data_IF_302694730605
#
_entry.id   IF_302694730605
#
_cell.length_a   1.000
_cell.length_b   1.000
_cell.length_c   1.000
_cell.angle_alpha   90.00
_cell.angle_beta   90.00
_cell.angle_gamma   90.00
#
_symmetry.space_group_name_H-M   'P 1'
#
loop_
_entity.id
_entity.type
_entity.pdbx_description
1 polymer ?
#
# COMPACT_ATOMS: atom_id res chain seq x y z
N UNK A 1 -36.53 49.88 29.51
CA UNK A 1 -36.55 48.50 28.72
C UNK A 1 -35.60 48.16 28.25
N UNK A 2 -34.07 47.79 28.32
CA UNK A 2 -32.76 47.53 27.46
C UNK A 2 -32.95 46.67 27.47
N UNK A 3 -33.37 46.11 25.82
CA UNK A 3 -33.20 44.68 25.32
C UNK A 3 -31.79 44.23 25.26
N UNK A 4 -30.98 43.19 25.80
CA UNK A 4 -30.19 42.66 25.99
C UNK A 4 -29.53 41.79 24.56
N UNK A 5 -29.07 42.09 23.41
CA UNK A 5 -28.69 41.36 21.83
C UNK A 5 -27.76 40.67 22.78
N UNK A 6 -27.76 39.26 23.18
CA UNK A 6 -26.70 37.69 22.92
C UNK A 6 -26.30 37.54 21.57
N UNK A 7 -25.02 37.93 21.82
CA UNK A 7 -24.76 37.86 20.12
C UNK A 7 -23.71 35.92 20.84
N UNK A 8 -24.52 35.08 19.86
CA UNK A 8 -24.07 34.08 20.08
C UNK A 8 -22.69 33.55 19.45
N UNK A 9 -21.68 33.24 19.77
CA UNK A 9 -20.60 33.47 18.66
C UNK A 9 -20.43 31.93 18.90
N UNK A 10 -20.81 31.43 17.57
CA UNK A 10 -20.64 30.28 17.45
C UNK A 10 -19.07 29.70 16.98
N UNK A 11 -18.59 29.62 18.05
CA UNK A 11 -16.77 29.09 17.59
C UNK A 11 -16.80 27.90 16.87
N UNK A 12 -16.57 27.75 15.42
CA UNK A 12 -16.29 26.59 14.46
C UNK A 12 -14.84 26.49 15.41
N UNK A 13 -14.96 24.87 15.98
CA UNK A 13 -13.28 23.86 16.21
C UNK A 13 -12.83 23.89 14.92
N UNK A 14 -12.23 24.09 14.25
CA UNK A 14 -11.46 23.77 12.78
C UNK A 14 -10.74 22.71 13.53
N UNK A 15 -11.35 21.67 14.21
CA UNK A 15 -10.54 20.07 13.79
C UNK A 15 -10.00 19.97 12.70
N UNK A 16 -8.36 19.89 13.30
CA UNK A 16 -7.42 20.13 12.23
C UNK A 16 -7.67 18.41 11.31
N UNK A 17 -8.22 17.81 10.61
CA UNK A 17 -8.46 16.60 9.46
C UNK A 17 -6.90 16.15 9.79
N UNK A 18 -6.68 15.44 10.92
CA UNK A 18 -5.57 14.31 10.63
C UNK A 18 -5.89 13.13 9.73
N UNK A 19 -5.05 13.47 8.54
CA UNK A 19 -4.97 12.88 7.08
C UNK A 19 -4.04 11.80 7.43
N UNK A 20 -5.22 11.00 7.86
CA UNK A 20 -4.20 9.26 7.89
C UNK A 20 -3.73 9.47 7.06
N UNK A 21 -1.86 9.02 7.35
CA UNK A 21 -1.54 8.19 6.49
C UNK A 21 -1.72 6.63 6.07
N UNK A 22 -2.78 6.89 5.00
CA UNK A 22 -2.41 5.16 4.59
C UNK A 22 -1.54 4.56 3.71
N UNK A 23 -1.17 3.71 4.04
CA UNK A 23 -0.35 2.62 2.62
C UNK A 23 -1.30 2.84 1.70
N UNK A 24 -1.33 1.80 0.23
CA UNK A 24 -2.11 1.89 -0.45
C UNK A 24 -3.49 2.02 0.00
N UNK A 25 -4.09 2.85 -0.07
CA UNK A 25 -5.41 3.41 0.66
C UNK A 25 -6.46 2.00 0.81
N UNK A 26 -7.65 1.88 1.69
CA UNK A 26 -8.43 0.93 2.11
C UNK A 26 -8.68 0.27 0.51
N UNK A 27 -8.68 0.89 -0.22
CA UNK A 27 -9.33 0.65 -1.54
C UNK A 27 -8.33 -0.45 -2.41
N UNK A 28 -6.84 0.17 -2.37
CA UNK A 28 -6.09 -0.35 -2.80
C UNK A 28 -5.67 -1.72 -2.09
N UNK A 29 -5.26 -1.78 -1.12
CA UNK A 29 -5.44 -3.37 -0.54
C UNK A 29 -6.00 -4.39 -0.26
N UNK A 30 -7.83 -3.32 -0.59
CA UNK A 30 -8.50 -4.61 -0.96
C UNK A 30 -8.84 -5.01 -2.59
N UNK A 31 -8.50 -4.43 -2.95
CA UNK A 31 -8.00 -4.46 -4.46
C UNK A 31 -7.11 -6.00 -4.45
N UNK A 32 -5.80 -5.58 -3.52
CA UNK A 32 -4.51 -6.59 -3.60
C UNK A 32 -4.59 -7.62 -3.11
N UNK A 33 -5.67 -7.92 -2.10
CA UNK A 33 -6.27 -8.66 -1.23
C UNK A 33 -6.98 -9.54 -2.02
N UNK A 34 -7.85 -9.08 -3.05
CA UNK A 34 -9.05 -9.55 -4.09
C UNK A 34 -7.98 -10.14 -4.95
N UNK A 35 -7.24 -9.77 -5.67
CA UNK A 35 -6.24 -10.54 -6.30
C UNK A 35 -5.79 -11.64 -6.43
N UNK A 36 -4.70 -11.32 -4.76
CA UNK A 36 -4.60 -12.54 -4.27
C UNK A 36 -5.86 -13.69 -4.06
N UNK A 37 -6.84 -13.36 -3.47
CA UNK A 37 -7.87 -14.42 -2.46
C UNK A 37 -8.11 -15.25 -4.02
N UNK A 38 -8.46 -14.18 -4.92
CA UNK A 38 -8.56 -15.22 -6.21
C UNK A 38 -7.72 -15.97 -6.53
N UNK A 39 -6.75 -16.40 -6.40
CA UNK A 39 -5.31 -16.90 -7.24
C UNK A 39 -4.81 -18.08 -6.20
N UNK A 40 -5.72 -17.84 -4.63
CA UNK A 40 -5.17 -19.28 -4.08
C UNK A 40 -5.62 -20.45 -4.56
N UNK A 41 -5.11 -21.33 -3.35
CA UNK A 41 -4.86 -22.57 -4.32
C UNK A 41 -6.41 -23.07 -3.20
N UNK A 42 -7.32 -24.01 -3.28
CA UNK A 42 -8.41 -24.42 -2.23
C UNK A 42 -7.89 -25.12 -0.97
N UNK A 43 -6.80 -25.47 -1.25
CA UNK A 43 -6.43 -25.98 0.20
C UNK A 43 -5.46 -24.41 1.12
N UNK A 44 -5.13 -23.54 0.20
CA UNK A 44 -4.68 -22.23 1.30
C UNK A 44 -5.98 -21.37 1.49
N UNK A 45 -6.59 -21.38 0.30
CA UNK A 45 -8.03 -20.79 0.74
C UNK A 45 -8.98 -21.34 2.06
N UNK A 46 -8.73 -22.64 2.12
CA UNK A 46 -9.43 -22.92 2.99
C UNK A 46 -9.22 -23.00 4.85
N UNK A 47 -7.64 -22.92 4.59
CA UNK A 47 -6.96 -22.83 5.87
C UNK A 47 -7.04 -21.31 6.04
N UNK A 48 -6.87 -20.39 5.26
CA UNK A 48 -6.95 -18.96 5.52
C UNK A 48 -8.14 -18.59 6.03
N UNK A 49 -9.31 -19.20 5.66
CA UNK A 49 -10.59 -18.70 5.85
C UNK A 49 -10.91 -19.48 7.14
N UNK A 50 -10.70 -20.53 7.55
CA UNK A 50 -10.44 -20.87 8.89
C UNK A 50 -9.86 -19.99 9.94
N UNK A 51 -8.62 -19.41 9.92
CA UNK A 51 -7.93 -18.19 10.41
C UNK A 51 -8.77 -17.06 11.00
N UNK A 52 -9.14 -16.34 10.09
CA UNK A 52 -9.45 -15.17 9.79
C UNK A 52 -11.00 -15.03 9.63
N UNK A 53 -11.79 -16.43 9.83
CA UNK A 53 -13.15 -16.29 10.03
C UNK A 53 -13.85 -15.84 9.19
N UNK A 54 -15.09 -15.25 9.77
CA UNK A 54 -16.57 -14.05 8.93
C UNK A 54 -15.89 -13.22 8.24
N UNK A 55 -14.83 -12.34 8.97
CA UNK A 55 -14.37 -11.20 8.54
C UNK A 55 -13.62 -11.28 7.01
N UNK A 56 -12.73 -12.26 6.62
CA UNK A 56 -12.08 -12.45 5.67
C UNK A 56 -11.04 -11.43 5.42
N UNK A 57 -10.14 -12.44 4.58
CA UNK A 57 -8.73 -11.74 3.97
C UNK A 57 -9.05 -10.21 3.44
N UNK A 58 -10.02 -9.90 2.77
CA UNK A 58 -9.99 -8.61 2.09
C UNK A 58 -10.89 -7.87 3.17
N UNK A 59 -11.88 -7.90 3.98
CA UNK A 59 -11.99 -7.03 4.63
C UNK A 59 -10.46 -6.87 6.06
N UNK A 60 -9.94 -7.64 6.29
CA UNK A 60 -9.00 -7.23 7.48
C UNK A 60 -7.95 -6.86 6.58
N UNK A 61 -7.37 -6.89 5.36
CA UNK A 61 -6.34 -6.38 4.62
C UNK A 61 -6.51 -4.60 4.91
N UNK A 62 -7.32 -3.92 5.57
CA UNK A 62 -6.87 -2.81 6.17
C UNK A 62 -6.57 -2.86 7.65
N UNK A 63 -7.09 -3.49 8.22
CA UNK A 63 -7.07 -3.44 9.74
C UNK A 63 -5.67 -3.22 10.17
N UNK A 64 -4.45 -3.11 9.83
CA UNK A 64 -3.29 -2.75 10.46
C UNK A 64 -3.16 -1.55 10.28
N UNK A 65 -3.48 -0.72 9.12
CA UNK A 65 -3.55 0.69 9.15
C UNK A 65 -4.91 0.91 10.22
N UNK A 66 -5.98 0.56 10.65
CA UNK A 66 -7.03 1.03 11.56
C UNK A 66 -6.47 1.28 12.81
N UNK A 67 -5.30 0.32 13.35
CA UNK A 67 -4.89 0.03 14.41
C UNK A 67 -3.36 0.84 14.43
N UNK A 68 -2.64 1.13 13.83
CA UNK A 68 -1.02 1.82 13.58
C UNK A 68 -0.92 2.83 14.76
N UNK A 69 -2.11 3.36 15.61
CA UNK A 69 -1.85 4.13 16.86
C UNK A 69 -2.39 3.51 17.48
N UNK A 70 -2.51 2.18 18.01
CA UNK A 70 -2.88 1.72 19.02
C UNK A 70 -1.49 1.27 19.72
N UNK A 71 -1.33 1.37 21.06
CA UNK A 71 -0.22 0.88 22.37
C UNK A 71 -0.27 -0.42 21.99
N UNK A 72 -1.36 -1.58 21.42
CA UNK A 72 -0.65 -2.51 21.56
C UNK A 72 0.24 -3.09 20.56
N UNK A 73 0.67 -2.38 19.19
CA UNK A 73 1.24 -2.73 18.34
C UNK A 73 2.01 -1.22 18.18
N UNK A 74 3.02 -1.08 19.12
CA UNK A 74 3.66 0.26 19.41
C UNK A 74 4.55 0.49 18.15
N UNK A 75 5.34 -0.30 17.29
CA UNK A 75 6.19 -0.75 16.56
C UNK A 75 5.47 -0.83 14.72
N UNK A 76 4.06 -0.84 14.99
CA UNK A 76 3.67 -1.23 13.89
C UNK A 76 3.44 0.40 12.69
N UNK A 77 3.72 1.15 13.54
CA UNK A 77 3.89 2.23 12.61
C UNK A 77 4.73 1.96 11.25
N UNK A 78 6.02 1.92 11.88
CA UNK A 78 7.15 2.00 10.73
C UNK A 78 7.30 0.70 10.29
N UNK A 79 6.75 -0.48 10.04
CA UNK A 79 6.59 -1.48 9.22
C UNK A 79 5.82 -1.21 8.14
N UNK A 80 4.96 -0.36 7.79
CA UNK A 80 4.07 -0.27 6.49
C UNK A 80 5.05 0.08 5.31
N UNK A 81 6.49 0.59 5.43
CA UNK A 81 7.22 1.86 4.40
C UNK A 81 8.66 1.46 5.08
N UNK A 82 9.02 1.23 3.61
CA UNK A 82 10.85 1.37 3.80
C UNK A 82 11.29 2.52 2.77
N UNK A 83 11.64 3.62 3.49
CA UNK A 83 12.46 4.62 2.64
C UNK A 83 13.47 4.84 2.23
N UNK A 84 13.68 4.92 0.80
CA UNK A 84 15.40 4.21 0.30
C UNK A 84 15.39 5.86 -0.17
N UNK A 85 16.93 5.96 -0.04
CA UNK A 85 17.85 7.44 -0.50
C UNK A 85 17.51 6.91 -2.14
N UNK A 86 17.63 8.59 -2.93
CA UNK A 86 16.88 8.48 -3.90
C UNK A 86 18.25 8.48 -4.66
N UNK A 87 18.64 7.79 -6.31
CA UNK A 87 19.25 7.53 -6.85
C UNK A 87 20.74 6.36 -6.42
N UNK A 88 20.04 5.85 -5.74
CA UNK A 88 20.75 4.37 -5.16
C UNK A 88 20.84 3.76 -6.64
N UNK A 89 22.17 2.82 -6.92
CA UNK A 89 22.12 1.81 -7.62
C UNK A 89 21.35 0.49 -7.58
N UNK A 90 21.31 -0.44 -8.86
CA UNK A 90 20.10 -1.78 -8.73
C UNK A 90 20.77 -2.49 -7.33
N UNK A 91 22.30 -2.43 -7.44
CA UNK A 91 22.67 -3.60 -6.21
C UNK A 91 22.67 -3.11 -5.06
N UNK A 92 22.43 -1.53 -4.72
CA UNK A 92 22.25 -0.99 -3.33
C UNK A 92 21.33 -1.26 -3.01
N UNK A 93 19.72 -1.10 -3.91
CA UNK A 93 18.33 -1.24 -3.82
C UNK A 93 18.19 -2.85 -3.62
N UNK A 94 18.70 -3.63 -3.96
CA UNK A 94 18.47 -4.80 -3.86
C UNK A 94 19.36 -5.37 -2.73
N UNK A 95 20.63 -4.67 -2.04
CA UNK A 95 21.12 -4.67 -0.84
C UNK A 95 20.45 -5.30 0.82
N UNK A 96 19.08 -4.28 0.10
CA UNK A 96 17.92 -3.73 1.13
C UNK A 96 16.98 -4.96 1.33
N UNK A 97 17.19 -5.95 0.64
CA UNK A 97 16.50 -7.31 0.95
C UNK A 97 16.72 -8.01 1.97
N UNK A 98 18.14 -7.87 2.65
CA UNK A 98 18.93 -8.70 3.11
C UNK A 98 20.01 -7.66 4.20
N UNK A 99 20.56 -6.46 3.87
CA UNK A 99 21.20 -6.04 5.03
C UNK A 99 19.83 -4.64 5.02
N UNK A 100 19.04 -4.92 6.58
CA UNK A 100 18.04 -4.03 6.36
C UNK A 100 18.66 -2.66 7.08
N UNK A 101 18.34 -1.42 6.31
CA UNK A 101 18.59 -0.16 6.88
C UNK A 101 18.32 0.23 8.81
N UNK A 102 18.89 1.09 9.37
CA UNK A 102 18.77 1.40 10.92
C UNK A 102 17.57 2.53 10.43
N UNK A 103 17.42 3.28 9.80
CA UNK A 103 16.41 4.19 9.54
C UNK A 103 15.22 4.12 7.88
N UNK A 104 14.51 4.73 7.78
CA UNK A 104 13.56 4.55 6.68
C UNK A 104 12.39 3.61 6.66
N UNK A 105 12.09 3.56 8.03
CA UNK A 105 10.89 2.02 8.39
C UNK A 105 11.91 0.16 8.42
N UNK A 106 11.10 -0.34 8.74
CA UNK A 106 11.52 -1.74 8.55
C UNK A 106 10.75 -2.89 7.93
N UNK A 107 9.79 -2.38 7.09
CA UNK A 107 8.85 -3.28 6.35
C UNK A 107 9.37 -4.73 5.48
N UNK A 108 10.49 -4.58 4.92
CA UNK A 108 11.52 -5.82 4.51
C UNK A 108 11.74 -6.96 5.48
N UNK A 109 12.40 -6.25 6.73
CA UNK A 109 12.54 -7.20 8.02
C UNK A 109 11.00 -7.63 8.70
N UNK A 110 10.07 -6.43 8.79
CA UNK A 110 8.62 -6.92 9.08
C UNK A 110 8.37 -8.03 8.87
N UNK A 111 8.57 -8.08 6.98
CA UNK A 111 8.09 -9.52 6.28
C UNK A 111 8.48 -10.61 6.29
N UNK A 112 9.69 -10.38 6.53
CA UNK A 112 10.75 -11.72 6.94
C UNK A 112 10.27 -12.53 8.15
N UNK A 113 10.15 -11.71 8.95
CA UNK A 113 9.66 -12.07 10.15
C UNK A 113 8.26 -12.65 10.64
N UNK A 114 7.37 -11.86 9.17
CA UNK A 114 6.01 -12.67 9.61
C UNK A 114 5.39 -13.99 8.89
N UNK A 115 6.76 -13.72 7.58
CA UNK A 115 6.99 -15.04 7.10
C UNK A 115 7.66 -16.27 7.80
N UNK A 116 8.25 -16.22 8.57
CA UNK A 116 8.78 -17.24 9.69
C UNK A 116 7.93 -17.09 10.94
N UNK A 117 7.32 -15.97 11.22
CA UNK A 117 6.08 -16.78 12.36
C UNK A 117 4.92 -17.48 11.63
N UNK A 118 4.38 -17.40 9.96
CA UNK A 118 3.47 -17.71 9.49
C UNK A 118 3.96 -19.10 9.12
N UNK A 119 5.34 -19.40 8.70
CA UNK A 119 5.78 -20.78 8.38
C UNK A 119 5.87 -21.66 9.63
N UNK A 120 6.38 -21.65 10.74
CA UNK A 120 6.15 -22.02 12.40
C UNK A 120 4.71 -22.53 12.94
N UNK A 121 3.70 -20.70 12.66
CA UNK A 121 2.53 -21.57 13.23
C UNK A 121 1.46 -20.56 12.25
N UNK A 122 1.12 -21.50 11.42
CA UNK A 122 -0.33 -20.96 10.45
C UNK A 122 -1.64 -20.56 10.79
N UNK A 123 -1.38 -20.98 11.76
CA UNK A 123 -2.96 -20.05 13.36
C UNK A 123 -2.95 -18.76 13.60
N UNK A 124 -1.73 -18.07 13.74
CA UNK A 124 -1.43 -16.81 13.96
C UNK A 124 -2.01 -15.78 13.01
N UNK A 125 -3.12 -15.93 13.57
CA UNK A 125 -4.03 -14.64 13.21
C UNK A 125 -3.70 -13.09 12.75
N UNK A 126 -2.78 -12.93 13.86
CA UNK A 126 -2.54 -11.07 13.57
C UNK A 126 -1.33 -10.95 12.33
N UNK A 127 -0.38 -12.13 12.42
CA UNK A 127 0.50 -12.58 11.78
C UNK A 127 -0.09 -12.75 10.34
N UNK A 128 -0.87 -12.97 10.02
CA UNK A 128 -1.95 -13.04 8.64
C UNK A 128 -1.95 -12.12 8.32
N UNK A 129 -2.72 -11.38 8.72
CA UNK A 129 -3.37 -10.02 8.63
C UNK A 129 -2.30 -8.87 8.05
N UNK A 130 -1.46 -8.58 9.22
CA UNK A 130 -0.09 -8.09 9.03
C UNK A 130 0.67 -8.31 7.51
N UNK A 131 0.75 -9.77 7.56
CA UNK A 131 1.79 -10.06 6.34
C UNK A 131 0.89 -9.88 4.73
N UNK A 132 -0.42 -10.17 5.02
CA UNK A 132 -1.48 -9.55 3.57
C UNK A 132 -1.18 -7.65 3.34
N UNK A 133 -1.82 -7.36 4.91
CA UNK A 133 -1.51 -5.73 4.16
C UNK A 133 0.09 -5.61 4.39
N UNK A 134 1.13 -5.63 4.79
CA UNK A 134 2.38 -5.33 4.67
C UNK A 134 2.88 -5.96 3.01
N UNK A 135 2.77 -7.27 2.52
CA UNK A 135 2.95 -7.28 1.47
C UNK A 135 2.57 -6.92 0.11
N UNK A 136 1.28 -6.06 0.35
CA UNK A 136 0.90 -4.78 -0.63
C UNK A 136 1.47 -3.59 -0.47
N UNK A 137 2.08 -3.11 0.34
CA UNK A 137 2.40 -1.90 0.86
C UNK A 137 4.21 -1.93 0.12
N UNK A 138 4.85 -3.10 0.07
CA UNK A 138 6.21 -3.29 -0.58
C UNK A 138 5.84 -3.23 -2.10
N UNK A 139 4.74 -3.13 -2.97
CA UNK A 139 4.67 -2.56 -4.15
C UNK A 139 3.91 -0.98 -4.10
N UNK A 140 3.60 -0.41 -3.01
CA UNK A 140 3.64 0.58 -3.31
C UNK A 140 4.37 1.66 -3.24
N UNK A 141 5.00 2.45 -4.51
CA UNK A 141 5.83 3.40 -4.72
C UNK A 141 6.33 4.31 -3.93
N UNK A 142 4.89 4.57 -3.06
CA UNK A 142 5.70 5.74 -2.14
C UNK A 142 5.72 5.38 -0.54
N UNK A 143 5.70 3.93 -0.13
CA UNK A 143 6.13 3.47 0.55
C UNK A 143 7.31 2.65 0.79
N UNK A 144 8.19 2.99 -1.01
CA UNK A 144 9.74 2.64 -1.20
C UNK A 144 10.40 3.92 -1.68
N UNK A 145 10.22 4.94 -0.86
CA UNK A 145 10.23 6.53 -1.15
C UNK A 145 11.73 6.94 -0.87
N UNK A 146 11.76 8.28 -0.68
CA UNK A 146 12.74 8.91 -0.66
C UNK A 146 12.52 9.43 0.52
N UNK A 147 13.69 9.09 1.86
CA UNK A 147 13.85 9.43 3.14
C UNK A 147 13.72 10.31 3.38
N UNK A 148 14.38 11.63 3.10
CA UNK A 148 14.16 12.67 2.91
C UNK A 148 13.31 13.81 3.00
N UNK A 149 12.02 13.39 2.48
CA UNK A 149 11.10 13.86 2.08
C UNK A 149 9.60 12.85 2.51
N UNK A 150 10.06 11.80 4.00
CA UNK A 150 8.82 10.74 4.65
C UNK A 150 8.28 10.48 3.07
N UNK A 151 8.84 9.64 2.40
CA UNK A 151 8.02 9.02 1.16
C UNK A 151 6.88 9.60 0.44
N UNK A 152 7.20 10.78 -0.29
CA UNK A 152 6.50 12.03 -0.75
C UNK A 152 5.31 12.85 0.15
N UNK A 153 5.41 12.52 1.29
CA UNK A 153 4.69 13.28 2.26
C UNK A 153 5.31 14.73 2.13
N UNK A 154 6.05 14.90 2.62
CA UNK A 154 6.28 16.93 2.05
C UNK A 154 5.98 17.16 0.61
N UNK A 155 6.47 16.19 -0.25
CA UNK A 155 5.80 17.01 -1.38
C UNK A 155 4.64 17.49 -1.62
N UNK A 156 4.60 18.83 -1.17
CA UNK A 156 3.10 19.37 -1.95
C UNK A 156 2.36 19.49 -3.25
N UNK A 157 1.11 18.84 -3.57
CA UNK A 157 0.63 19.06 -4.79
C UNK A 157 -1.06 19.45 -4.66
N UNK A 158 -1.51 20.07 -5.61
CA UNK A 158 -2.95 19.98 -6.00
C UNK A 158 -3.03 19.13 -6.66
N UNK A 159 -4.28 18.17 -5.81
CA UNK A 159 -5.29 17.56 -7.12
C UNK A 159 -6.98 18.00 -6.91
N UNK A 160 -7.11 18.14 -8.72
CA UNK A 160 -8.12 18.64 -9.11
C UNK A 160 -8.43 19.84 -7.98
N UNK A 161 -7.68 20.98 -7.50
CA UNK A 161 -7.62 22.32 -6.94
C UNK A 161 -7.46 21.98 -5.48
N UNK A 162 -7.43 20.80 -4.85
CA UNK A 162 -7.60 20.48 -3.48
C UNK A 162 -5.55 20.40 -2.72
N UNK A 163 -5.39 20.70 -2.11
CA UNK A 163 -3.95 20.77 -1.57
C UNK A 163 -4.08 19.55 -1.28
N UNK A 164 -2.97 18.81 -1.30
CA UNK A 164 -2.63 17.44 -1.24
C UNK A 164 -1.02 17.28 -0.95
N UNK A 165 -0.99 16.11 -0.95
CA UNK A 165 0.77 15.81 -1.31
C UNK A 165 0.62 14.30 -2.19
N UNK A 166 2.12 14.27 -2.70
CA UNK A 166 2.46 12.90 -3.62
C UNK A 166 1.97 11.27 -3.05
N UNK A 167 2.06 11.52 -1.48
CA UNK A 167 1.91 9.95 -0.78
C UNK A 167 0.33 10.20 -1.32
N UNK A 168 -0.30 10.80 -0.83
CA UNK A 168 -1.07 10.84 -0.74
C UNK A 168 -2.15 10.40 -2.24
N UNK A 169 -1.78 10.65 -2.83
CA UNK A 169 -2.31 10.89 -4.46
C UNK A 169 -1.82 9.52 -4.93
N UNK A 170 -1.17 8.66 -4.30
CA UNK A 170 -0.24 7.05 -5.40
C UNK A 170 -1.30 6.44 -3.89
N UNK A 171 -1.94 6.84 -2.93
CA UNK A 171 -2.36 5.92 -1.81
C UNK A 171 -3.39 5.40 -2.32
N UNK A 172 -4.13 6.33 -2.40
CA UNK A 172 -5.63 6.72 -3.11
C UNK A 172 -6.67 7.51 -4.14
N UNK A 173 -5.84 8.76 -4.23
CA UNK A 173 -6.26 9.87 -5.31
C UNK A 173 -6.11 9.03 -6.28
N UNK A 174 -5.44 8.31 -7.11
CA UNK A 174 -5.37 7.61 -8.46
C UNK A 174 -6.71 6.85 -8.83
N UNK A 175 -6.53 5.75 -7.88
CA UNK A 175 -7.64 4.23 -7.61
C UNK A 175 -8.65 5.18 -7.72
N UNK A 176 -9.00 5.92 -6.55
CA UNK A 176 -10.57 6.88 -6.57
C UNK A 176 -11.07 7.24 -7.73
N UNK A 177 -9.97 7.86 -8.48
CA UNK A 177 -10.49 8.57 -9.69
C UNK A 177 -11.27 7.63 -10.59
N UNK A 178 -10.99 6.62 -10.14
CA UNK A 178 -11.50 5.23 -11.79
C UNK A 178 -12.66 5.26 -11.36
N UNK A 179 -13.69 5.50 -10.10
CA UNK A 179 -15.12 5.26 -9.52
C UNK A 179 -15.37 3.73 -9.36
N UNK A 180 -14.57 2.51 -9.70
CA UNK A 180 -14.78 1.29 -9.41
C UNK A 180 -14.69 1.16 -7.61
N UNK A 181 -15.69 0.13 -7.51
CA UNK A 181 -15.37 -0.77 -6.39
C UNK A 181 -13.93 -1.18 -6.26
N UNK A 182 -13.32 -1.85 -4.89
CA UNK A 182 -12.32 -2.84 -4.90
C UNK A 182 -12.81 -3.92 -5.84
N UNK A 183 -14.06 -4.58 -5.58
CA UNK A 183 -14.20 -6.26 -6.46
C UNK A 183 -14.01 -5.86 -7.97
N UNK A 184 -14.48 -4.60 -8.62
CA UNK A 184 -15.12 -4.41 -9.58
C UNK A 184 -13.41 -4.37 -10.46
N UNK A 185 -12.47 -3.36 -9.44
CA UNK A 185 -10.80 -2.85 -9.99
C UNK A 185 -10.18 -4.23 -10.05
N UNK A 186 -10.64 -5.03 -9.11
CA UNK A 186 -9.53 -6.29 -9.46
C UNK A 186 -9.97 -7.70 -10.22
N UNK A 187 -11.50 -7.27 -10.63
CA UNK A 187 -11.94 -8.06 -12.04
C UNK A 187 -11.50 -7.69 -12.56
N UNK A 188 -11.77 -6.17 -13.00
CA UNK A 188 -10.98 -5.26 -15.00
C UNK A 188 -9.58 -5.56 -14.08
N UNK A 189 -8.40 -6.05 -13.63
CA UNK A 189 -7.20 -5.97 -13.74
C UNK A 189 -7.11 -7.32 -13.70
N UNK A 190 -7.88 -8.48 -13.56
CA UNK A 190 -7.65 -9.99 -14.15
C UNK A 190 -7.88 -10.16 -15.87
N UNK A 191 -9.10 -9.44 -15.97
CA UNK A 191 -9.30 -8.36 -17.52
C UNK A 191 -7.94 -8.12 -18.29
N UNK A 192 -7.55 -7.52 -17.81
CA UNK A 192 -6.19 -6.82 -18.24
C UNK A 192 -4.81 -7.63 -18.72
N UNK A 193 -4.53 -7.65 -17.19
CA UNK A 193 -3.23 -8.28 -16.63
C UNK A 193 -3.24 -9.32 -16.96
N UNK A 194 -4.23 -10.66 -16.70
CA UNK A 194 -4.63 -11.83 -16.39
C UNK A 194 -3.83 -12.82 -17.63
N UNK A 195 -3.00 -12.22 -18.74
CA UNK A 195 -2.56 -12.94 -19.49
C UNK A 195 -0.87 -13.01 -18.99
N UNK A 196 -0.66 -12.02 -18.69
CA UNK A 196 0.37 -11.72 -18.09
C UNK A 196 0.96 -12.24 -16.52
N UNK A 197 -0.35 -13.20 -16.05
CA UNK A 197 0.48 -14.14 -14.89
C UNK A 197 1.49 -14.82 -15.10
N UNK A 198 1.79 -15.27 -15.87
CA UNK A 198 3.31 -16.65 -16.21
C UNK A 198 3.70 -15.58 -15.96
N UNK A 199 4.12 -14.71 -16.23
CA UNK A 199 5.65 -13.46 -16.49
C UNK A 199 5.51 -12.90 -15.00
N UNK A 200 4.29 -12.43 -14.13
CA UNK A 200 4.73 -12.07 -12.99
C UNK A 200 5.21 -13.37 -11.92
N UNK A 201 4.65 -14.59 -11.79
CA UNK A 201 4.87 -15.62 -11.42
C UNK A 201 6.60 -15.64 -11.24
N UNK A 202 6.96 -15.47 -12.14
CA UNK A 202 8.23 -15.70 -12.40
C UNK A 202 9.33 -14.69 -11.90
N UNK A 203 8.89 -13.58 -11.86
CA UNK A 203 9.58 -12.25 -11.25
C UNK A 203 10.33 -12.69 -9.81
N UNK A 204 11.76 -12.63 -9.38
CA UNK A 204 12.19 -12.72 -8.26
C UNK A 204 11.69 -11.32 -7.21
N UNK A 205 11.96 -11.49 -6.10
CA UNK A 205 11.72 -10.43 -5.19
C UNK A 205 12.50 -9.23 -5.05
N UNK A 206 13.79 -9.65 -5.90
CA UNK A 206 14.77 -8.65 -6.62
C UNK A 206 14.27 -7.69 -7.54
N UNK A 207 13.12 -8.29 -8.46
CA UNK A 207 13.19 -8.09 -9.58
C UNK A 207 12.07 -7.04 -9.64
N UNK A 208 11.08 -7.44 -8.35
CA UNK A 208 9.63 -6.64 -7.96
C UNK A 208 10.58 -5.39 -7.11
N UNK A 209 11.20 -5.25 -6.48
CA UNK A 209 11.70 -4.45 -5.72
C UNK A 209 12.01 -3.21 -6.89
N UNK A 210 13.25 -3.77 -7.68
CA UNK A 210 13.74 -2.80 -8.49
C UNK A 210 12.56 -2.13 -9.53
N UNK A 211 11.79 -3.00 -9.65
CA UNK A 211 10.26 -2.25 -10.41
C UNK A 211 9.48 -1.18 -9.58
N UNK A 212 9.47 -1.37 -8.43
CA UNK A 212 8.76 -0.70 -7.45
C UNK A 212 9.73 0.92 -7.14
N UNK A 213 11.03 0.11 -7.18
CA UNK A 213 12.18 1.71 -6.90
C UNK A 213 12.31 3.02 -7.91
N UNK A 214 12.33 2.05 -9.55
CA UNK A 214 12.40 2.75 -10.29
C UNK A 214 11.24 3.08 -11.35
N UNK A 215 10.14 2.74 -10.68
CA UNK A 215 8.45 3.75 -10.72
C UNK A 215 8.66 4.54 -9.88
N UNK A 216 9.15 4.38 -8.70
CA UNK A 216 8.82 6.14 -7.62
C UNK A 216 10.15 6.95 -8.00
N UNK A 217 11.58 6.39 -8.57
CA UNK A 217 12.47 7.51 -9.39
C UNK A 217 11.55 8.36 -10.14
N UNK A 218 11.20 7.44 -11.42
CA UNK A 218 10.00 8.25 -12.10
C UNK A 218 9.15 9.29 -11.90
N UNK A 219 7.92 8.62 -10.88
CA UNK A 219 7.14 9.60 -10.27
C UNK A 219 7.74 10.82 -9.85
N UNK A 220 9.07 10.43 -9.00
CA UNK A 220 9.99 12.05 -8.62
C UNK A 220 10.20 12.40 -9.91
N UNK A 221 11.33 12.38 -10.87
CA UNK A 221 11.23 12.75 -12.52
C UNK A 221 10.18 13.46 -12.86
N UNK A 222 9.15 12.77 -12.86
CA UNK A 222 7.73 13.27 -13.08
C UNK A 222 7.36 14.64 -12.95
N UNK A 223 7.13 14.21 -11.43
CA UNK A 223 6.54 15.83 -10.89
C UNK A 223 7.78 16.82 -10.99
N UNK A 224 8.61 17.04 -11.00
CA UNK A 224 9.41 17.91 -11.38
C UNK A 224 9.18 19.23 -12.46
N UNK A 225 8.19 18.37 -13.21
CA UNK A 225 8.16 18.80 -14.51
C UNK A 225 6.36 19.12 -14.93
N UNK A 226 5.48 18.43 -13.56
CA UNK A 226 4.34 18.31 -13.87
C UNK A 226 3.40 20.08 -13.23
N UNK A 227 2.63 19.93 -14.60
CA UNK A 227 2.04 21.28 -14.47
C UNK A 227 1.21 21.14 -13.88
N UNK A 228 0.70 20.69 -12.72
CA UNK A 228 -0.85 20.85 -12.00
C UNK A 228 -1.88 20.08 -12.83
N UNK A 229 -1.68 19.35 -13.84
CA UNK A 229 -3.41 19.17 -14.23
C UNK A 229 -3.23 17.37 -14.10
N UNK A 230 -4.00 17.36 -12.98
CA UNK A 230 -4.53 15.39 -12.41
C UNK A 230 -5.17 14.86 -13.41
N UNK A 231 -5.88 15.52 -14.59
CA UNK A 231 -6.26 14.88 -15.36
C UNK A 231 -5.18 14.01 -16.23
N UNK A 232 -4.06 14.68 -16.75
CA UNK A 232 -2.74 14.28 -17.34
C UNK A 232 -1.75 13.65 -16.38
N UNK A 233 -1.85 13.80 -15.33
CA UNK A 233 -0.78 12.72 -14.14
C UNK A 233 -1.43 11.11 -14.12
N UNK A 234 -3.26 11.61 -13.73
CA UNK A 234 -4.10 9.91 -13.57
C UNK A 234 -3.57 9.37 -14.89
N UNK A 235 -4.04 9.64 -16.06
CA UNK A 235 -4.09 9.35 -17.59
C UNK A 235 -2.39 8.32 -17.60
N UNK A 236 -1.28 8.96 -17.18
CA UNK A 236 -0.19 8.90 -17.42
C UNK A 236 0.29 7.97 -16.42
N UNK A 237 -0.62 7.93 -14.77
CA UNK A 237 0.25 6.74 -13.81
C UNK A 237 -1.17 5.25 -13.78
N UNK A 238 -1.90 5.74 -14.38
CA UNK A 238 -3.13 4.64 -14.15
C UNK A 238 -2.21 3.62 -14.55
N UNK A 239 -2.21 2.86 -15.79
CA UNK A 239 -1.12 1.41 -16.79
C UNK A 239 -0.51 1.19 -15.43
N UNK A 240 0.78 2.03 -15.05
CA UNK A 240 2.12 1.98 -14.07
C UNK A 240 1.45 1.34 -12.76
N UNK A 241 0.40 2.04 -12.15
CA UNK A 241 -0.12 1.61 -10.92
C UNK A 241 -1.17 0.24 -10.65
N UNK A 242 -1.62 0.28 -11.88
CA UNK A 242 -2.64 -0.76 -12.04
C UNK A 242 -1.67 -2.52 -12.27
N UNK A 243 -0.17 -2.39 -12.78
CA UNK A 243 0.42 -3.58 -12.77
C UNK A 243 1.17 -3.23 -11.36
N UNK A 244 1.67 -2.68 -10.36
CA UNK A 244 1.89 -2.89 -9.07
C UNK A 244 1.10 -3.66 -8.14
N UNK A 245 -0.37 -2.94 -8.36
CA UNK A 245 -1.82 -3.79 -7.69
C UNK A 245 -1.38 -4.97 -7.93
N UNK A 246 -1.45 -5.56 -9.38
CA UNK A 246 -1.77 -6.80 -10.16
C UNK A 246 -0.72 -7.78 -9.50
N UNK A 247 0.06 -7.02 -9.85
CA UNK A 247 1.48 -7.73 -9.64
C UNK A 247 1.92 -8.07 -7.54
N UNK A 248 1.31 -7.15 -7.59
CA UNK A 248 1.38 -7.37 -5.63
C UNK A 248 0.24 -8.52 -5.70
N UNK A 249 -0.95 -8.61 -5.85
CA UNK A 249 -1.94 -9.50 -5.60
C UNK A 249 -1.37 -11.05 -6.57
N UNK A 250 -0.82 -11.29 -7.23
CA UNK A 250 -0.15 -12.76 -7.66
C UNK A 250 1.11 -12.94 -7.18
N UNK A 251 2.10 -12.02 -6.57
CA UNK A 251 3.16 -12.48 -6.02
C UNK A 251 2.75 -13.39 -4.23
N UNK A 252 0.99 -12.08 -3.70
CA UNK A 252 0.81 -12.42 -2.23
C UNK A 252 0.90 -13.88 -2.37
N UNK A 253 -0.39 -14.08 -3.26
CA UNK A 253 -1.35 -15.39 -3.78
C UNK A 253 -0.21 -16.66 -3.47
N UNK A 254 1.51 -16.66 -4.30
CA UNK A 254 2.08 -17.17 -4.17
C UNK A 254 2.87 -17.26 -2.96
N UNK A 255 3.40 -16.30 -1.83
CA UNK A 255 3.70 -16.54 -0.79
C UNK A 255 2.79 -17.39 -0.01
N UNK A 256 1.43 -17.00 -0.36
CA UNK A 256 0.00 -17.60 0.25
C UNK A 256 0.35 -19.38 0.14
N UNK A 257 0.25 -19.10 -0.85
CA UNK A 257 0.36 -20.81 -1.38
C UNK A 257 1.39 -21.37 -0.68
N UNK A 258 2.48 -20.89 -0.85
CA UNK A 258 3.51 -21.75 -0.22
C UNK A 258 3.44 -21.82 1.23
N UNK A 259 3.11 -20.72 2.02
CA UNK A 259 3.06 -21.05 3.40
C UNK A 259 1.63 -21.92 3.38
N UNK A 260 0.69 -21.81 3.17
CA UNK A 260 -0.41 -22.76 3.56
C UNK A 260 -0.44 -24.09 2.61
N UNK A 261 0.52 -24.41 2.11
CA UNK A 261 0.51 -25.89 1.76
C UNK A 261 -0.39 -26.97 1.90
#
# INVERSE_FOLDING_TARGET
MKRLLTVYIMLMAIVPSMHQLYAWGQKGHRIVAQVAYDNLTNKARKQINAVLGKEGMIYLSTWPDEIKSDTIYPTSFTCHYQDLDGGLSDAEVVAMLNDYPEEGGDLFMALDSLEVVLTRNKQCHDALVFYVHLYADRFCPMHVAHLDDKGGNAVKMKWFGQNTNLHSVWDGKIIDSKGFSYSEYAAYLHNVYGSKKREVMQLTDEQTLLQTYHITDDIYQYHTTWNGNAYHYTYHWTAPMEWQMYTAGIKLAQALNRIYK
#
